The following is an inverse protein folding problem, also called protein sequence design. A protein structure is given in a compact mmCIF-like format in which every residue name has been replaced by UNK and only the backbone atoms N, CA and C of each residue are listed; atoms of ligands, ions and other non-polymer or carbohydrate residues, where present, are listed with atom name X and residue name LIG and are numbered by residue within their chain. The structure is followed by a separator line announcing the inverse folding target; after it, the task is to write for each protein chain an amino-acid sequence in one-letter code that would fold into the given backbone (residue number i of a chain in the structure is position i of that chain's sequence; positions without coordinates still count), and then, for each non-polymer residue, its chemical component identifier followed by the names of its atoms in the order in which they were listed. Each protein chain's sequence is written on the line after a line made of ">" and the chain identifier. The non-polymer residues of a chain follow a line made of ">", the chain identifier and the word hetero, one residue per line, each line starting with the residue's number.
data_IF_809102747904
#
_entry.id   IF_809102747904
#
_cell.length_a   1.000
_cell.length_b   1.000
_cell.length_c   1.000
_cell.angle_alpha   90.00
_cell.angle_beta   90.00
_cell.angle_gamma   90.00
#
_symmetry.space_group_name_H-M   'P 1'
#
loop_
_entity.id
_entity.type
_entity.pdbx_description
1 polymer ?
#
# COMPACT_ATOMS: atom_id res chain seq x y z
N UNK A 1 -7.35 -13.40 -18.48
CA UNK A 1 -8.87 -13.85 -17.77
C UNK A 1 -9.38 -15.30 -18.41
N UNK A 2 -10.45 -15.22 -17.60
CA UNK A 2 -10.84 -16.94 -17.92
C UNK A 2 -12.74 -16.42 -18.25
N UNK A 3 -13.26 -17.33 -18.88
CA UNK A 3 -14.96 -16.70 -18.83
C UNK A 3 -15.55 -18.09 -18.46
N UNK A 4 -17.02 -17.61 -18.02
CA UNK A 4 -18.40 -18.29 -18.00
C UNK A 4 -18.15 -19.13 -18.95
N UNK A 5 -17.95 -19.48 -20.19
CA UNK A 5 -18.27 -20.32 -20.77
C UNK A 5 -17.29 -21.39 -20.83
N UNK A 6 -16.34 -21.19 -20.68
CA UNK A 6 -14.77 -22.01 -20.49
C UNK A 6 -15.18 -23.05 -18.89
N UNK A 7 -15.69 -22.26 -17.93
CA UNK A 7 -16.68 -22.96 -16.59
C UNK A 7 -17.32 -23.57 -16.95
N UNK A 8 -18.34 -23.53 -17.87
CA UNK A 8 -19.39 -24.27 -18.14
C UNK A 8 -19.14 -25.28 -18.97
N UNK A 9 -17.88 -25.39 -19.53
CA UNK A 9 -17.90 -26.33 -20.94
C UNK A 9 -16.78 -27.53 -20.13
N UNK A 10 -16.08 -27.00 -18.65
CA UNK A 10 -15.30 -27.91 -17.89
C UNK A 10 -14.44 -28.13 -18.50
N UNK A 11 -13.61 -26.40 -19.21
CA UNK A 11 -12.41 -26.61 -19.37
C UNK A 11 -11.40 -26.11 -18.38
N UNK A 12 -12.31 -25.71 -17.55
CA UNK A 12 -11.59 -25.13 -15.99
C UNK A 12 -11.29 -25.76 -15.30
N UNK A 13 -11.70 -27.61 -15.57
CA UNK A 13 -11.52 -28.38 -13.99
C UNK A 13 -10.12 -28.63 -13.16
N UNK A 14 -10.25 -28.46 -12.25
CA UNK A 14 -8.14 -28.82 -11.65
C UNK A 14 -7.67 -27.29 -11.62
N UNK A 15 -8.27 -25.83 -11.82
CA UNK A 15 -7.60 -25.17 -11.78
C UNK A 15 -7.55 -24.62 -10.24
N UNK A 16 -6.25 -24.16 -9.81
CA UNK A 16 -6.15 -23.27 -8.25
C UNK A 16 -6.84 -21.96 -8.14
N UNK A 17 -6.45 -21.14 -9.46
CA UNK A 17 -6.74 -19.73 -9.62
C UNK A 17 -8.08 -19.20 -10.61
N UNK A 18 -9.10 -19.06 -10.05
CA UNK A 18 -9.93 -18.66 -11.28
C UNK A 18 -9.99 -16.94 -11.38
N UNK A 19 -10.33 -16.28 -12.33
CA UNK A 19 -10.79 -14.75 -12.62
C UNK A 19 -11.66 -14.58 -13.22
N UNK A 20 -13.17 -13.83 -13.53
CA UNK A 20 -13.83 -14.00 -13.68
C UNK A 20 -14.33 -12.67 -13.88
N UNK A 21 -14.87 -11.96 -15.28
CA UNK A 21 -14.62 -10.30 -15.12
C UNK A 21 -15.86 -10.26 -16.32
N UNK A 22 -17.41 -10.74 -16.15
CA UNK A 22 -18.05 -10.67 -17.15
C UNK A 22 -19.45 -10.28 -17.09
N UNK A 23 -19.46 -8.79 -15.98
CA UNK A 23 -20.73 -8.11 -15.69
C UNK A 23 -21.52 -9.10 -14.86
N UNK A 24 -21.04 -10.66 -14.31
CA UNK A 24 -21.81 -11.00 -13.51
C UNK A 24 -22.94 -10.35 -12.24
N UNK A 25 -24.15 -10.44 -12.64
CA UNK A 25 -25.15 -9.58 -11.73
C UNK A 25 -25.48 -10.84 -10.42
N UNK A 26 -24.44 -11.76 -10.58
CA UNK A 26 -25.34 -13.12 -9.73
C UNK A 26 -24.26 -14.50 -9.33
N UNK A 27 -23.54 -14.54 -8.62
CA UNK A 27 -22.63 -15.80 -8.12
C UNK A 27 -22.72 -17.16 -8.99
N UNK A 28 -21.81 -17.36 -10.44
CA UNK A 28 -21.98 -18.57 -10.94
C UNK A 28 -22.15 -19.94 -9.88
N UNK A 29 -23.17 -20.63 -10.12
CA UNK A 29 -23.18 -21.92 -9.31
C UNK A 29 -21.66 -22.96 -9.56
N UNK A 30 -21.53 -23.06 -11.07
CA UNK A 30 -20.51 -23.64 -11.71
C UNK A 30 -19.80 -23.18 -11.55
N UNK A 31 -19.02 -22.06 -10.77
CA UNK A 31 -17.29 -22.27 -9.46
C UNK A 31 -17.83 -23.41 -8.82
N UNK A 32 -19.08 -23.96 -8.21
CA UNK A 32 -18.55 -24.77 -7.47
C UNK A 32 -18.51 -26.44 -8.10
N UNK A 33 -18.12 -26.66 -9.23
CA UNK A 33 -17.51 -27.33 -9.87
C UNK A 33 -15.89 -27.83 -9.63
N UNK A 34 -15.37 -26.28 -9.23
CA UNK A 34 -14.36 -26.85 -8.74
C UNK A 34 -13.74 -26.74 -7.20
N UNK A 35 -14.38 -27.22 -6.69
CA UNK A 35 -14.50 -27.45 -5.13
C UNK A 35 -13.24 -28.12 -4.45
N UNK A 36 -12.78 -29.18 -5.36
CA UNK A 36 -11.56 -30.00 -5.03
C UNK A 36 -10.22 -29.38 -5.46
N UNK A 37 -10.02 -28.17 -5.94
CA UNK A 37 -9.05 -27.37 -6.43
C UNK A 37 -9.03 -26.33 -5.86
N UNK A 38 -10.04 -25.23 -6.58
CA UNK A 38 -10.00 -23.70 -6.28
C UNK A 38 -9.14 -23.12 -4.89
N UNK A 39 -8.63 -22.54 -4.86
CA UNK A 39 -7.75 -21.68 -3.86
C UNK A 39 -7.29 -20.78 -4.12
N UNK A 40 -7.79 -19.79 -4.83
CA UNK A 40 -7.82 -18.04 -5.32
C UNK A 40 -9.23 -18.33 -6.28
N UNK A 41 -9.69 -17.01 -6.00
CA UNK A 41 -11.28 -17.07 -6.28
C UNK A 41 -11.21 -15.45 -6.85
N UNK A 42 -10.84 -14.77 -8.05
CA UNK A 42 -11.31 -13.15 -8.45
C UNK A 42 -12.80 -12.76 -9.36
N UNK A 43 -13.55 -12.14 -8.20
CA UNK A 43 -14.77 -11.78 -9.02
C UNK A 43 -14.94 -10.46 -9.05
N UNK A 44 -13.97 -10.13 -9.19
CA UNK A 44 -13.99 -8.31 -9.20
C UNK A 44 -14.09 -7.96 -10.32
N UNK A 45 -14.17 -6.73 -10.64
CA UNK A 45 -15.45 -5.95 -11.85
C UNK A 45 -16.44 -7.16 -12.64
N UNK A 46 -17.74 -6.65 -11.51
CA UNK A 46 -18.69 -7.18 -11.79
C UNK A 46 -19.72 -6.65 -11.12
N UNK A 47 -20.55 -6.42 -11.01
CA UNK A 47 -22.31 -6.48 -10.54
C UNK A 47 -23.13 -7.16 -8.95
N UNK A 48 -22.45 -7.88 -8.68
CA UNK A 48 -22.38 -8.55 -7.46
C UNK A 48 -22.88 -8.03 -6.38
N UNK A 49 -23.77 -8.59 -5.88
CA UNK A 49 -24.63 -7.83 -4.28
C UNK A 49 -24.46 -8.97 -3.34
N UNK A 50 -23.99 -10.10 -3.65
CA UNK A 50 -24.19 -11.45 -2.40
C UNK A 50 -23.12 -12.46 -3.10
N UNK A 51 -22.84 -13.38 -2.32
CA UNK A 51 -22.27 -14.41 -1.94
C UNK A 51 -23.24 -16.03 -1.64
N UNK A 52 -23.23 -17.01 -2.46
CA UNK A 52 -24.13 -17.78 -2.00
C UNK A 52 -24.03 -18.66 -0.75
N UNK A 53 -24.49 -18.99 0.04
CA UNK A 53 -24.19 -20.31 1.33
C UNK A 53 -23.33 -20.92 0.83
N UNK A 54 -23.40 -21.60 -0.64
CA UNK A 54 -23.09 -22.93 -1.27
C UNK A 54 -21.34 -22.49 -1.04
N UNK A 55 -21.07 -21.44 -1.20
CA UNK A 55 -19.73 -20.92 -1.28
C UNK A 55 -18.60 -21.87 0.04
N UNK A 56 -19.07 -21.69 0.83
CA UNK A 56 -18.98 -23.35 1.92
C UNK A 56 -18.11 -24.40 1.39
N UNK A 57 -18.64 -24.71 -0.11
CA UNK A 57 -18.58 -26.07 -0.36
C UNK A 57 -17.00 -26.18 -1.33
N UNK A 58 -16.44 -24.71 -1.46
CA UNK A 58 -15.23 -24.36 -2.13
C UNK A 58 -14.25 -24.37 -0.61
N UNK A 59 -14.09 -25.74 -0.57
CA UNK A 59 -12.73 -26.31 1.36
C UNK A 59 -11.73 -25.34 1.01
N UNK A 60 -10.83 -25.67 -0.34
CA UNK A 60 -9.47 -25.28 -0.37
C UNK A 60 -9.22 -23.44 -0.82
N UNK A 61 -10.23 -22.85 -0.63
CA UNK A 61 -10.42 -21.44 -0.95
C UNK A 61 -9.40 -20.95 0.30
N UNK A 62 -8.44 -20.41 -0.25
CA UNK A 62 -7.53 -19.40 0.74
C UNK A 62 -8.06 -17.88 0.74
N UNK A 63 -7.92 -17.56 -0.85
CA UNK A 63 -8.32 -15.91 -1.17
C UNK A 63 -9.19 -15.65 -2.16
N UNK A 64 -10.20 -14.51 -1.86
CA UNK A 64 -11.19 -14.43 -2.06
C UNK A 64 -10.60 -12.57 -2.59
N UNK A 65 -11.59 -12.34 -3.60
CA UNK A 65 -11.41 -11.10 -4.20
C UNK A 65 -12.47 -10.60 -5.52
N UNK A 66 -13.59 -9.38 -4.41
CA UNK A 66 -14.59 -9.04 -5.15
C UNK A 66 -14.91 -7.57 -5.09
N UNK A 67 -13.45 -6.95 -5.75
CA UNK A 67 -13.74 -5.66 -5.93
C UNK A 67 -14.57 -4.98 -7.01
N UNK A 68 -14.49 -3.90 -6.73
CA UNK A 68 -15.46 -3.23 -8.20
C UNK A 68 -16.67 -3.92 -8.31
N UNK A 69 -17.42 -4.38 -7.31
CA UNK A 69 -18.46 -4.71 -7.30
C UNK A 69 -20.12 -3.90 -6.83
N UNK A 70 -21.30 -4.56 -6.05
CA UNK A 70 -22.11 -3.64 -5.21
C UNK A 70 -22.82 -4.24 -3.92
N UNK A 71 -21.68 -4.77 -3.30
CA UNK A 71 -21.49 -5.51 -1.84
C UNK A 71 -22.41 -4.09 -1.47
N UNK A 72 -23.50 -4.22 -0.05
CA UNK A 72 -23.44 -2.77 0.62
C UNK A 72 -23.44 -3.91 1.91
N UNK A 73 -23.45 -5.27 2.25
CA UNK A 73 -22.92 -5.82 3.58
C UNK A 73 -21.77 -6.71 3.01
N UNK A 74 -20.78 -7.12 4.27
CA UNK A 74 -19.81 -7.84 3.97
C UNK A 74 -20.35 -9.23 4.02
N UNK A 75 -19.73 -10.64 2.82
CA UNK A 75 -20.67 -11.63 3.19
C UNK A 75 -20.46 -12.35 4.18
N UNK A 76 -21.14 -12.84 5.10
CA UNK A 76 -21.35 -13.97 6.53
C UNK A 76 -20.89 -15.04 5.69
N UNK A 77 -21.06 -15.81 4.51
CA UNK A 77 -20.80 -16.70 4.33
C UNK A 77 -19.06 -16.73 4.32
N UNK A 78 -18.82 -15.55 4.04
CA UNK A 78 -16.85 -15.98 4.65
C UNK A 78 -16.49 -16.09 5.81
N UNK A 79 -17.09 -15.46 6.87
CA UNK A 79 -16.58 -16.07 8.04
C UNK A 79 -16.71 -17.58 8.49
N UNK A 80 -17.71 -18.66 7.42
CA UNK A 80 -17.55 -20.40 7.42
C UNK A 80 -16.81 -20.46 6.73
N UNK A 81 -15.74 -20.11 5.89
CA UNK A 81 -15.02 -20.45 4.61
C UNK A 81 -13.55 -21.17 5.61
N UNK A 82 -13.21 -22.02 6.22
CA UNK A 82 -12.29 -22.48 6.94
C UNK A 82 -10.69 -22.01 6.42
N UNK A 83 -10.52 -22.37 5.18
CA UNK A 83 -9.10 -22.16 4.49
C UNK A 83 -8.99 -20.53 4.32
N UNK A 84 -10.06 -19.79 4.41
CA UNK A 84 -9.71 -18.08 4.01
C UNK A 84 -8.66 -17.44 4.88
N UNK A 85 -8.26 -16.97 3.96
CA UNK A 85 -6.87 -16.17 4.98
C UNK A 85 -6.95 -14.70 4.32
N UNK A 86 -7.30 -14.72 3.03
CA UNK A 86 -7.29 -13.31 2.51
C UNK A 86 -8.96 -12.88 1.74
N UNK A 87 -8.80 -11.38 2.29
CA UNK A 87 -10.59 -11.06 1.83
C UNK A 87 -10.80 -9.60 1.06
N UNK A 88 -10.93 -9.71 -0.04
CA UNK A 88 -10.40 -8.12 -1.01
C UNK A 88 -11.68 -7.49 -1.80
N UNK A 89 -12.17 -6.85 -1.09
CA UNK A 89 -13.79 -6.07 -1.53
C UNK A 89 -13.50 -4.59 -1.86
N UNK A 90 -12.57 -3.96 -2.34
CA UNK A 90 -11.89 -2.90 -3.02
C UNK A 90 -12.93 -2.35 -3.13
N UNK A 91 -13.78 -0.91 -3.48
CA UNK A 91 -14.65 -0.30 -4.61
C UNK A 91 -15.94 -0.85 -4.54
N UNK A 92 -16.29 -1.07 -3.34
CA UNK A 92 -18.31 -1.31 -3.18
C UNK A 92 -18.78 -0.62 -2.64
N UNK A 93 -20.03 -1.28 -1.74
CA UNK A 93 -20.50 -0.11 -1.13
C UNK A 93 -21.00 0.05 0.41
N UNK A 94 -19.79 -0.93 0.64
CA UNK A 94 -20.33 -1.84 2.01
C UNK A 94 -20.29 -0.98 3.51
N UNK A 95 -21.46 -0.99 3.88
CA UNK A 95 -21.95 -0.02 5.22
C UNK A 95 -21.34 -0.79 6.12
N UNK A 96 -21.73 -2.12 6.56
CA UNK A 96 -21.87 -3.37 7.75
C UNK A 96 -20.85 -4.14 7.46
N UNK A 97 -19.89 -4.57 7.93
CA UNK A 97 -18.79 -5.96 8.73
C UNK A 97 -19.97 -6.26 9.68
N UNK A 98 -20.64 -7.49 9.42
CA UNK A 98 -20.84 -8.53 10.23
C UNK A 98 -19.97 -9.17 10.90
N UNK A 99 -20.16 -9.50 12.28
CA UNK A 99 -18.58 -10.50 13.36
C UNK A 99 -18.85 -11.82 12.39
N UNK A 100 -20.10 -12.39 12.21
CA UNK A 100 -19.79 -13.63 11.46
C UNK A 100 -19.33 -13.53 10.06
N UNK A 101 -18.78 -12.49 9.51
CA UNK A 101 -18.77 -12.19 8.34
C UNK A 101 -16.75 -12.67 8.00
N UNK A 102 -15.92 -12.15 9.68
CA UNK A 102 -14.64 -12.35 9.28
C UNK A 102 -13.96 -14.03 9.47
N UNK A 103 -13.16 -14.36 8.71
CA UNK A 103 -13.34 -15.72 8.53
C UNK A 103 -12.02 -16.17 10.12
N UNK A 104 -12.11 -17.10 10.12
CA UNK A 104 -10.67 -17.41 11.92
C UNK A 104 -9.77 -17.33 11.72
N UNK A 105 -9.00 -17.59 9.80
CA UNK A 105 -8.10 -17.46 9.52
C UNK A 105 -7.63 -16.62 8.87
N UNK A 106 -8.29 -15.21 9.10
CA UNK A 106 -8.05 -13.74 8.65
C UNK A 106 -6.26 -13.38 8.74
N UNK A 107 -5.60 -13.58 7.96
CA UNK A 107 -4.58 -12.46 7.85
C UNK A 107 -4.54 -10.88 6.67
N UNK A 108 -5.49 -11.02 5.52
CA UNK A 108 -5.18 -9.86 4.83
C UNK A 108 -6.87 -9.43 4.55
N UNK A 109 -7.17 -8.36 5.26
CA UNK A 109 -8.46 -7.61 5.20
C UNK A 109 -8.65 -6.38 4.16
N UNK A 110 -9.30 -6.40 3.01
CA UNK A 110 -9.09 -4.80 2.04
C UNK A 110 -10.48 -4.75 2.01
N UNK A 111 -11.10 -3.77 2.51
CA UNK A 111 -12.10 -2.60 2.24
C UNK A 111 -11.88 -1.58 1.73
N UNK A 112 -11.08 -1.05 1.43
CA UNK A 112 -10.95 -0.10 0.77
C UNK A 112 -11.86 0.35 0.08
N UNK A 113 -12.25 2.02 -0.12
CA UNK A 113 -13.07 2.79 -1.11
C UNK A 113 -14.39 2.10 -0.86
N UNK A 114 -15.10 2.08 0.59
CA UNK A 114 -16.82 1.64 0.82
C UNK A 114 -17.08 2.71 1.70
N UNK A 115 -17.99 2.87 2.41
CA UNK A 115 -19.50 3.09 3.12
C UNK A 115 -19.47 3.08 4.86
N UNK A 116 -17.99 2.35 5.46
CA UNK A 116 -17.92 1.52 6.54
C UNK A 116 -17.82 2.84 7.78
N UNK A 117 -18.79 3.05 8.31
CA UNK A 117 -18.87 3.84 9.54
C UNK A 117 -18.52 3.32 10.86
N UNK A 118 -18.83 2.14 11.21
CA UNK A 118 -17.63 1.52 12.00
C UNK A 118 -16.94 -0.06 11.86
N UNK A 119 -16.70 -0.64 12.64
CA UNK A 119 -16.31 -2.15 12.40
C UNK A 119 -16.70 -2.80 13.94
N UNK A 120 -16.86 -4.03 13.91
CA UNK A 120 -16.87 -4.98 14.64
C UNK A 120 -15.71 -5.22 15.73
N UNK A 121 -16.25 -6.14 17.35
CA UNK A 121 -15.13 -5.98 18.24
C UNK A 121 -14.34 -7.49 17.11
N UNK A 122 -14.88 -8.49 16.61
CA UNK A 122 -14.82 -9.49 16.52
C UNK A 122 -13.51 -9.32 15.46
N UNK A 123 -13.14 -8.32 15.09
CA UNK A 123 -11.85 -7.75 13.94
C UNK A 123 -10.41 -8.22 14.59
N UNK A 124 -10.50 -7.12 15.93
CA UNK A 124 -9.67 -7.25 17.05
C UNK A 124 -9.42 -8.81 17.70
N UNK A 125 -9.68 -9.57 17.48
CA UNK A 125 -10.14 -11.17 17.89
C UNK A 125 -9.35 -11.97 16.87
N UNK A 126 -9.05 -11.48 15.62
CA UNK A 126 -8.54 -12.52 14.82
C UNK A 126 -7.01 -12.42 14.47
N UNK A 127 -6.40 -13.72 15.25
CA UNK A 127 -4.82 -14.02 15.77
C UNK A 127 -3.95 -13.71 14.83
N UNK A 128 -4.69 -13.91 13.43
CA UNK A 128 -3.33 -14.34 12.27
C UNK A 128 -3.74 -12.95 11.79
N UNK A 129 -4.62 -11.85 11.91
CA UNK A 129 -4.44 -10.63 10.85
C UNK A 129 -3.17 -9.76 11.07
N UNK A 130 -2.74 -9.95 9.71
CA UNK A 130 -1.49 -8.97 9.20
C UNK A 130 -1.58 -7.60 8.79
N UNK A 131 -2.39 -7.79 7.29
CA UNK A 131 -3.06 -6.59 6.95
C UNK A 131 -3.90 -6.36 6.85
N UNK A 132 -4.55 -4.80 7.07
CA UNK A 132 -5.67 -3.83 7.31
C UNK A 132 -5.76 -2.98 6.41
N UNK A 133 -6.62 -2.96 5.12
CA UNK A 133 -6.27 -1.94 4.35
C UNK A 133 -7.95 -1.53 4.27
N UNK A 134 -8.00 -0.15 5.32
CA UNK A 134 -9.78 0.74 5.45
C UNK A 134 -9.64 2.02 4.92
N UNK A 135 -8.85 2.64 3.75
CA UNK A 135 -8.39 4.21 3.31
C UNK A 135 -9.97 4.55 2.57
N UNK A 136 -10.67 5.43 2.62
CA UNK A 136 -11.71 5.76 1.80
C UNK A 136 -12.81 5.33 2.61
N UNK A 137 -13.03 5.69 3.78
CA UNK A 137 -14.52 4.74 4.24
C UNK A 137 -14.77 5.92 5.02
N UNK A 138 -15.92 5.77 5.85
CA UNK A 138 -16.33 7.08 6.86
C UNK A 138 -16.18 6.69 8.48
N UNK A 139 -15.12 5.94 8.46
CA UNK A 139 -15.04 5.62 10.47
C UNK A 139 -14.99 7.02 11.11
N UNK A 140 -15.48 6.65 11.96
CA UNK A 140 -15.40 7.56 13.32
C UNK A 140 -14.55 7.26 14.28
N UNK A 141 -14.53 6.14 14.54
CA UNK A 141 -13.64 5.33 15.22
C UNK A 141 -13.35 4.11 15.28
N UNK A 142 -12.23 3.66 15.60
CA UNK A 142 -11.85 1.87 15.64
C UNK A 142 -12.05 0.94 16.74
N UNK A 143 -12.35 -0.08 16.61
CA UNK A 143 -12.86 -0.53 17.29
C UNK A 143 -11.28 -1.13 18.53
N UNK A 144 -11.41 -1.07 20.07
CA UNK A 144 -10.80 -0.85 20.87
C UNK A 144 -9.72 -2.48 21.26
N UNK A 145 -10.49 -3.27 20.37
CA UNK A 145 -10.12 -5.05 20.50
C UNK A 145 -8.74 -4.97 19.44
N UNK A 146 -8.88 -4.20 18.87
CA UNK A 146 -7.26 -4.12 17.77
C UNK A 146 -6.20 -3.91 18.61
N UNK A 147 -6.25 -3.39 19.86
CA UNK A 147 -4.83 -3.38 20.48
C UNK A 147 -4.75 -4.91 20.72
N UNK A 148 -5.20 -5.68 20.75
CA UNK A 148 -5.10 -7.46 20.59
C UNK A 148 -4.55 -7.87 19.50
N UNK A 149 -4.82 -7.28 18.38
CA UNK A 149 -4.14 -7.64 17.27
C UNK A 149 -2.55 -7.44 17.21
N UNK A 150 -1.73 -8.48 17.98
CA UNK A 150 -0.60 -8.63 17.91
C UNK A 150 0.58 -8.95 16.74
N UNK A 151 -0.46 -9.69 15.69
CA UNK A 151 0.17 -10.07 14.52
C UNK A 151 0.47 -9.10 13.33
N UNK A 152 -0.72 -7.74 13.75
CA UNK A 152 -0.54 -6.60 12.49
C UNK A 152 0.46 -5.93 12.26
N UNK A 153 0.86 -5.95 11.34
CA UNK A 153 2.28 -5.28 10.58
C UNK A 153 1.72 -3.94 9.27
N UNK A 154 0.91 -3.22 9.11
CA UNK A 154 0.17 -3.03 7.71
C UNK A 154 -1.23 -2.74 7.97
N UNK A 155 -1.31 -1.34 8.28
CA UNK A 155 -2.71 -0.72 8.72
C UNK A 155 -2.94 0.84 7.39
N UNK A 156 -3.71 0.84 6.73
CA UNK A 156 -4.21 1.51 5.66
C UNK A 156 -5.63 2.38 6.53
N UNK A 157 -5.60 3.57 7.08
CA UNK A 157 -7.04 4.10 7.48
C UNK A 157 -7.41 5.46 7.08
N UNK A 158 -6.23 5.80 5.92
CA UNK A 158 -6.56 7.27 5.44
C UNK A 158 -7.91 7.56 5.03
N UNK A 159 -8.37 8.72 4.25
CA UNK A 159 -9.43 9.65 4.40
C UNK A 159 -10.84 9.01 4.60
N UNK A 160 -10.32 8.72 6.38
CA UNK A 160 -11.96 8.52 7.14
C UNK A 160 -12.46 9.24 8.23
N UNK A 161 -13.52 9.27 8.95
CA UNK A 161 -14.05 10.85 9.60
C UNK A 161 -13.06 10.46 10.85
N UNK A 162 -11.97 9.95 11.49
CA UNK A 162 -11.31 9.32 12.72
C UNK A 162 -11.21 10.92 13.25
N UNK A 163 -11.36 11.65 14.51
CA UNK A 163 -11.90 12.60 15.13
C UNK A 163 -10.48 12.37 16.07
N UNK A 164 -10.24 11.12 16.93
CA UNK A 164 -8.58 11.08 17.22
C UNK A 164 -7.92 10.04 16.84
N UNK A 165 -6.67 10.53 17.39
CA UNK A 165 -5.83 9.62 16.82
C UNK A 165 -5.53 7.92 17.58
N UNK A 166 -5.57 6.56 16.82
CA UNK A 166 -5.97 5.45 17.16
C UNK A 166 -4.88 5.00 18.35
N UNK A 167 -5.03 5.69 19.75
CA UNK A 167 -3.88 4.91 19.93
C UNK A 167 -3.51 3.17 20.48
N UNK A 168 -4.71 2.90 20.32
CA UNK A 168 -4.89 1.34 20.08
C UNK A 168 -3.90 0.53 19.18
N UNK A 169 -3.48 1.26 17.98
CA UNK A 169 -3.14 0.34 16.91
C UNK A 169 -1.12 1.13 17.24
N UNK A 170 -1.07 2.14 17.85
CA UNK A 170 0.23 2.76 17.96
C UNK A 170 1.56 1.99 18.86
N UNK A 171 0.68 1.23 19.65
CA UNK A 171 1.43 0.40 20.67
C UNK A 171 1.57 -1.07 20.19
N UNK A 172 0.85 -1.31 19.04
CA UNK A 172 1.50 -2.44 18.31
C UNK A 172 2.56 -3.20 18.44
N UNK A 173 3.31 -4.30 18.91
CA UNK A 173 4.16 -4.86 18.62
C UNK A 173 5.04 -4.86 17.13
N UNK A 174 4.02 -5.23 16.15
CA UNK A 174 4.68 -5.76 14.53
C UNK A 174 4.41 -4.42 13.79
N UNK A 175 3.19 -3.99 14.17
CA UNK A 175 3.01 -2.24 12.98
C UNK A 175 4.11 -1.63 12.63
N UNK A 176 4.25 -1.80 11.23
CA UNK A 176 5.25 -1.33 10.28
C UNK A 176 4.87 -0.18 9.70
N UNK A 177 3.94 -0.50 9.26
CA UNK A 177 3.20 0.50 7.89
C UNK A 177 2.16 1.35 8.45
N UNK A 178 2.24 2.24 8.71
CA UNK A 178 0.81 3.08 8.95
C UNK A 178 0.84 3.99 8.36
N UNK A 179 -1.05 4.38 7.49
CA UNK A 179 -1.17 5.33 6.91
C UNK A 179 -2.56 5.82 7.38
N UNK A 180 -2.61 6.98 7.71
CA UNK A 180 -3.93 7.87 8.46
C UNK A 180 -4.34 9.52 8.00
N UNK A 181 -3.49 9.71 6.65
CA UNK A 181 -3.84 10.81 6.13
C UNK A 181 -5.24 11.49 5.76
N UNK A 182 -5.76 12.66 5.55
CA UNK A 182 -7.01 12.70 5.42
C UNK A 182 -8.34 12.18 5.98
N UNK A 183 -8.01 12.40 7.69
CA UNK A 183 -8.33 12.08 8.77
C UNK A 183 -8.51 13.73 9.49
N UNK A 184 -9.55 13.66 10.32
CA UNK A 184 -9.94 14.80 10.91
C UNK A 184 -9.02 15.26 11.87
N UNK A 185 -8.46 14.00 12.69
CA UNK A 185 -7.14 14.11 13.92
C UNK A 185 -6.19 14.36 13.32
N UNK A 186 -5.66 14.49 11.63
CA UNK A 186 -4.48 14.53 11.00
C UNK A 186 -4.52 15.70 10.11
N UNK A 187 -5.66 16.31 10.55
CA UNK A 187 -5.77 18.01 10.05
C UNK A 187 -4.60 18.63 9.81
N UNK A 188 -3.65 19.37 9.03
CA UNK A 188 -3.01 19.78 9.33
C UNK A 188 -3.52 21.37 7.64
N UNK A 189 -3.81 22.93 8.28
CA UNK A 189 -4.03 23.89 8.03
C UNK A 189 -2.13 24.50 7.45
N UNK A 190 -1.69 23.41 6.77
CA UNK A 190 -0.69 24.14 5.80
C UNK A 190 -0.41 24.27 4.51
N UNK A 191 -0.42 25.52 4.21
CA UNK A 191 0.11 25.76 2.79
C UNK A 191 1.69 26.02 2.37
N UNK A 192 1.91 24.53 2.45
CA UNK A 192 3.22 24.44 2.19
C UNK A 192 3.35 24.79 0.41
N UNK A 193 4.55 25.72 0.49
CA UNK A 193 5.32 26.46 -1.03
C UNK A 193 6.82 25.75 -0.85
N UNK A 194 6.67 24.60 -1.05
CA UNK A 194 8.82 24.36 -0.94
C UNK A 194 9.51 24.68 -2.44
N UNK A 195 7.95 24.35 -3.46
CA UNK A 195 8.32 24.75 -4.85
C UNK A 195 7.43 25.28 -5.53
N UNK A 196 7.86 26.47 -6.55
CA UNK A 196 6.84 27.02 -7.10
C UNK A 196 5.66 26.30 -7.97
N UNK A 197 4.54 26.78 -7.97
CA UNK A 197 3.50 26.63 -8.93
C UNK A 197 3.96 26.95 -10.22
N UNK A 198 3.49 26.18 -10.67
CA UNK A 198 3.19 26.29 -12.30
C UNK A 198 1.96 26.26 -12.98
N UNK A 199 1.50 26.88 -14.26
CA UNK A 199 0.40 26.77 -14.98
C UNK A 199 0.40 24.97 -15.81
N UNK A 200 -0.41 24.21 -15.81
CA UNK A 200 -0.56 22.74 -16.88
C UNK A 200 0.09 23.14 -18.15
N UNK A 201 -0.12 24.02 -18.77
CA UNK A 201 0.42 24.71 -20.11
C UNK A 201 1.64 24.91 -19.91
N UNK A 202 2.30 24.79 -19.21
CA UNK A 202 3.92 25.04 -18.77
C UNK A 202 4.85 23.48 -19.52
N UNK A 203 3.85 22.43 -19.87
CA UNK A 203 4.88 21.47 -20.30
C UNK A 203 3.82 20.57 -21.18
N UNK A 204 4.26 19.48 -21.77
CA UNK A 204 3.59 19.08 -22.74
C UNK A 204 3.93 17.30 -22.24
N UNK A 205 3.41 16.39 -21.64
CA UNK A 205 3.40 15.10 -20.89
C UNK A 205 3.65 14.51 -22.89
N UNK A 206 4.31 13.77 -22.51
CA UNK A 206 5.03 12.66 -23.57
C UNK A 206 4.88 11.05 -23.45
N UNK A 207 5.82 10.20 -22.52
CA UNK A 207 5.82 8.65 -22.43
C UNK A 207 5.10 8.72 -21.10
N UNK A 208 4.35 7.49 -20.99
CA UNK A 208 4.02 7.02 -19.65
C UNK A 208 5.41 6.62 -19.32
N UNK A 209 5.65 6.75 -18.21
CA UNK A 209 6.19 5.76 -16.90
C UNK A 209 6.23 4.35 -16.26
N UNK A 210 5.20 5.27 -15.39
CA UNK A 210 4.30 4.67 -14.77
C UNK A 210 2.97 4.74 -14.17
N UNK A 211 2.22 4.20 -14.13
CA UNK A 211 0.64 4.01 -13.60
C UNK A 211 0.45 3.33 -12.44
N UNK A 212 -0.04 4.32 -11.39
CA UNK A 212 -0.57 3.73 -9.81
C UNK A 212 -2.05 3.95 -9.17
N UNK A 213 -2.11 3.64 -8.16
CA UNK A 213 -3.18 4.06 -7.73
C UNK A 213 -3.69 5.67 -7.52
N UNK A 214 -2.68 6.55 -7.36
CA UNK A 214 -2.41 7.50 -7.13
C UNK A 214 -2.53 8.39 -8.21
N UNK A 215 -2.17 8.18 -9.57
CA UNK A 215 -1.85 8.39 -10.64
C UNK A 215 -1.50 7.91 -11.54
N UNK A 216 -0.58 8.99 -12.81
CA UNK A 216 0.16 8.73 -13.88
C UNK A 216 1.68 9.43 -13.78
N UNK A 217 2.39 9.11 -13.70
CA UNK A 217 4.18 9.28 -13.92
C UNK A 217 4.09 9.05 -15.72
N UNK A 218 4.47 10.04 -15.89
CA UNK A 218 5.02 10.41 -17.95
C UNK A 218 6.19 11.25 -17.76
N UNK A 219 6.65 11.23 -18.52
CA UNK A 219 7.92 12.42 -18.47
C UNK A 219 7.40 13.17 -19.54
N UNK A 220 7.90 14.71 -19.56
CA UNK A 220 7.45 15.95 -19.85
C UNK A 220 8.79 16.80 -20.55
N UNK A 221 8.51 17.49 -21.09
CA UNK A 221 9.09 18.56 -22.12
C UNK A 221 8.27 20.09 -21.93
N UNK A 222 8.93 21.00 -21.32
CA UNK A 222 9.11 22.35 -21.15
C UNK A 222 8.10 23.15 -22.50
N UNK A 223 7.45 23.86 -22.49
CA UNK A 223 6.50 24.45 -23.51
C UNK A 223 7.16 25.37 -23.74
N UNK A 224 7.80 26.82 -22.92
CA UNK A 224 8.56 27.58 -23.00
C UNK A 224 10.11 27.22 -22.12
N UNK A 225 11.14 26.73 -22.20
CA UNK A 225 12.31 26.05 -21.41
C UNK A 225 12.37 26.94 -20.51
N UNK A 226 12.44 26.70 -19.45
CA UNK A 226 12.70 27.65 -18.09
C UNK A 226 13.95 27.51 -17.86
N UNK A 227 15.25 28.49 -17.78
CA UNK A 227 16.04 28.38 -17.47
C UNK A 227 17.08 27.56 -15.85
N UNK A 228 15.41 27.81 -15.24
CA UNK A 228 15.85 27.35 -14.11
C UNK A 228 15.53 25.88 -13.55
N UNK A 229 14.68 25.20 -14.86
CA UNK A 229 14.90 23.77 -14.55
C UNK A 229 15.20 22.72 -15.68
N UNK A 230 15.65 21.36 -15.46
CA UNK A 230 16.07 20.73 -16.41
C UNK A 230 15.49 20.68 -17.60
N UNK A 231 15.87 20.26 -18.68
CA UNK A 231 14.83 19.96 -19.89
C UNK A 231 14.16 19.16 -20.07
N UNK A 232 14.26 17.92 -19.37
CA UNK A 232 13.84 16.87 -19.44
C UNK A 232 13.20 16.28 -18.05
N UNK A 233 11.86 16.10 -17.53
CA UNK A 233 11.16 16.26 -16.28
C UNK A 233 10.36 15.08 -16.26
N UNK A 234 10.00 14.62 -14.86
CA UNK A 234 8.78 13.44 -14.71
C UNK A 234 7.30 14.26 -13.99
N UNK A 235 6.46 13.82 -14.98
CA UNK A 235 4.92 14.64 -14.08
C UNK A 235 4.42 13.66 -13.49
N UNK A 236 3.75 13.89 -12.35
CA UNK A 236 2.97 12.80 -12.09
C UNK A 236 1.50 13.26 -11.94
N UNK A 237 0.74 13.21 -12.77
CA UNK A 237 -0.79 13.94 -12.89
C UNK A 237 -1.07 12.85 -11.62
N UNK A 238 -1.88 13.45 -11.02
CA UNK A 238 -2.82 12.75 -9.98
C UNK A 238 -4.18 12.34 -9.87
N UNK A 239 -5.05 11.83 -9.93
CA UNK A 239 -6.19 10.74 -10.79
C UNK A 239 -7.30 10.24 -9.32
N UNK A 240 -8.57 10.45 -9.31
CA UNK A 240 -9.35 10.00 -8.56
C UNK A 240 -9.35 11.26 -7.36
N UNK A 241 -10.41 10.74 -6.83
CA UNK A 241 -11.23 11.75 -5.44
C UNK A 241 -10.13 10.59 -4.33
N UNK A 242 -9.98 9.45 -4.57
CA UNK A 242 -9.25 8.87 -3.18
C UNK A 242 -8.82 7.41 -3.97
N UNK A 243 -7.27 7.19 -3.36
CA UNK A 243 -6.46 6.11 -3.28
C UNK A 243 -6.95 4.88 -2.68
N UNK A 244 -5.94 3.82 -2.87
CA UNK A 244 -5.56 3.32 -1.84
C UNK A 244 -5.07 3.45 -0.54
N UNK A 245 -4.22 4.86 -0.51
CA UNK A 245 -3.60 5.10 0.54
C UNK A 245 -4.32 6.32 0.91
N UNK A 246 -4.90 7.10 0.23
CA UNK A 246 -5.58 8.65 0.65
C UNK A 246 -5.78 9.61 -0.45
N UNK A 247 -6.42 10.57 -0.12
CA UNK A 247 -6.16 12.18 -0.98
C UNK A 247 -5.01 12.03 -1.29
N UNK A 248 -4.73 12.33 -3.21
CA UNK A 248 -3.81 12.58 -3.66
C UNK A 248 -3.20 13.83 -3.19
N UNK A 249 -4.50 15.10 -2.94
CA UNK A 249 -3.96 16.65 -2.27
C UNK A 249 -2.72 15.93 -1.09
N UNK A 250 -3.31 14.84 0.28
CA UNK A 250 -2.58 14.95 1.17
C UNK A 250 -0.96 14.05 0.63
N UNK A 251 -0.91 13.05 -0.09
CA UNK A 251 0.68 12.89 -0.79
C UNK A 251 1.25 14.02 -1.03
N UNK A 252 0.59 14.91 -2.06
CA UNK A 252 1.19 16.34 -2.56
C UNK A 252 2.02 17.02 -1.35
N UNK A 253 1.31 17.06 -0.30
CA UNK A 253 1.35 18.24 0.37
C UNK A 253 2.57 17.60 1.78
N UNK A 254 2.49 16.36 1.78
CA UNK A 254 3.67 15.30 2.15
C UNK A 254 5.25 15.20 1.61
N UNK A 255 4.92 15.39 0.07
CA UNK A 255 6.06 15.61 -0.56
C UNK A 255 6.85 16.88 -0.85
N UNK A 256 5.76 18.15 -0.36
CA UNK A 256 6.32 19.14 -0.21
C UNK A 256 6.63 19.70 1.14
N UNK A 257 6.06 18.49 1.94
CA UNK A 257 6.90 19.22 3.51
C UNK A 257 8.11 18.55 3.81
N UNK A 258 8.17 17.51 3.10
CA UNK A 258 9.58 16.57 3.04
C UNK A 258 10.90 17.43 2.79
N UNK A 259 10.40 18.24 1.28
CA UNK A 259 11.64 19.27 0.53
C UNK A 259 12.17 18.37 0.06
N UNK A 260 14.00 18.49 -0.20
CA UNK A 260 14.75 18.66 -1.00
C UNK A 260 15.77 17.12 -0.14
N UNK A 261 16.07 15.98 -0.74
CA UNK A 261 16.86 15.52 0.16
C UNK A 261 17.64 14.92 -1.44
N UNK A 262 19.18 14.08 -0.98
CA UNK A 262 19.80 13.56 -2.19
C UNK A 262 19.51 12.28 -2.97
N UNK A 263 18.90 11.29 -1.60
CA UNK A 263 17.87 9.57 -1.88
C UNK A 263 16.82 9.53 -2.08
N UNK A 264 15.73 11.29 -2.69
CA UNK A 264 14.43 11.16 -2.75
C UNK A 264 14.65 11.60 -3.90
N UNK A 265 13.17 11.57 -4.53
CA UNK A 265 12.61 11.78 -5.86
C UNK A 265 12.67 13.60 -5.89
N UNK A 266 13.67 14.03 -6.28
CA UNK A 266 13.64 15.29 -5.64
C UNK A 266 11.94 16.18 -6.43
N UNK A 267 11.52 16.99 -6.15
CA UNK A 267 10.07 17.87 -6.34
C UNK A 267 10.94 19.25 -7.08
N UNK A 268 10.42 19.34 -8.33
CA UNK A 268 11.06 20.38 -8.50
C UNK A 268 9.63 22.33 -8.96
N UNK A 269 8.14 21.30 -8.76
CA UNK A 269 7.16 22.48 -9.24
C UNK A 269 5.87 21.79 -9.02
N UNK A 270 4.94 22.24 -9.15
CA UNK A 270 3.71 21.65 -8.56
C UNK A 270 2.62 22.46 -9.50
N UNK A 271 1.70 21.42 -10.04
CA UNK A 271 0.36 22.51 -10.29
C UNK A 271 -0.70 21.68 -9.26
N UNK A 272 -1.50 23.30 -9.25
CA UNK A 272 -2.95 23.19 -8.62
C UNK A 272 -3.98 24.16 -9.65
N UNK A 273 -4.36 23.14 -10.42
CA UNK A 273 -5.44 23.82 -11.55
C UNK A 273 -7.30 23.10 -10.76
N UNK A 274 -7.66 24.10 -11.37
CA UNK A 274 -9.35 22.95 -11.24
C UNK A 274 -9.56 21.52 -11.75
N UNK A 275 -9.58 20.41 -11.11
CA UNK A 275 -9.56 19.32 -12.10
C UNK A 275 -8.32 18.85 -12.31
N UNK A 276 -6.95 19.58 -11.66
CA UNK A 276 -5.60 19.24 -12.38
C UNK A 276 -4.93 19.55 -11.16
N UNK A 277 -4.20 18.04 -10.58
CA UNK A 277 -3.25 18.26 -10.19
C UNK A 277 -2.39 17.42 -10.40
N UNK A 278 -0.69 17.60 -9.91
CA UNK A 278 0.84 17.47 -10.72
C UNK A 278 1.61 18.07 -9.82
N UNK A 279 2.37 16.92 -9.99
CA UNK A 279 3.90 16.88 -8.57
C UNK A 279 4.84 16.89 -10.06
N UNK A 280 5.59 18.05 -10.55
CA UNK A 280 6.98 17.80 -11.13
C UNK A 280 7.94 17.57 -10.43
N UNK A 281 8.57 16.64 -10.47
CA UNK A 281 9.99 16.00 -10.07
C UNK A 281 11.01 15.89 -11.12
N UNK A 282 12.14 15.65 -10.63
CA UNK A 282 13.13 15.25 -11.75
C UNK A 282 13.07 13.67 -12.46
N UNK A 283 13.09 13.75 -13.53
CA UNK A 283 13.72 12.88 -14.14
C UNK A 283 14.20 11.79 -13.90
N UNK A 284 14.00 10.16 -13.13
CA UNK A 284 14.99 9.31 -12.60
C UNK A 284 15.76 8.47 -13.83
N UNK A 285 16.95 8.69 -13.74
CA UNK A 285 18.15 8.01 -14.61
C UNK A 285 17.84 6.89 -15.16
N UNK A 286 17.90 6.71 -16.07
CA UNK A 286 18.29 5.01 -16.89
C UNK A 286 18.17 3.63 -16.24
N UNK A 287 19.35 4.24 -15.66
CA UNK A 287 20.01 3.15 -15.35
C UNK A 287 19.57 2.74 -13.77
N UNK A 288 18.97 3.53 -13.27
CA UNK A 288 18.07 2.87 -11.89
C UNK A 288 17.14 2.34 -11.93
N UNK A 289 16.89 0.97 -11.02
CA UNK A 289 15.87 -0.08 -11.17
C UNK A 289 15.28 -0.46 -9.90
N UNK A 290 14.37 -0.74 -9.79
CA UNK A 290 13.41 -1.31 -8.53
C UNK A 290 14.56 -2.56 -8.15
N UNK A 291 14.54 -1.73 -6.42
CA UNK A 291 15.47 -2.40 -5.49
C UNK A 291 14.88 -4.05 -5.54
N UNK A 292 12.97 -4.03 -4.95
CA UNK A 292 12.40 -5.25 -4.59
C UNK A 292 11.00 -5.61 -5.61
N UNK A 293 10.83 -6.50 -5.05
CA UNK A 293 9.63 -6.46 -5.93
C UNK A 293 8.26 -6.51 -4.88
N UNK A 294 7.60 -6.05 -4.68
CA UNK A 294 6.45 -5.87 -3.60
C UNK A 294 5.72 -7.04 -3.15
N UNK A 295 5.06 -7.14 -2.10
CA UNK A 295 4.53 -8.60 -1.02
C UNK A 295 3.88 -9.10 -1.69
N UNK A 296 4.00 -10.51 -1.34
CA UNK A 296 3.24 -11.93 -2.19
C UNK A 296 1.91 -12.00 -1.34
N UNK A 297 1.33 -13.13 -1.38
CA UNK A 297 0.19 -13.78 -1.12
C UNK A 297 0.65 -14.61 0.29
N UNK A 298 2.37 -15.03 0.21
CA UNK A 298 2.89 -15.76 0.96
C UNK A 298 3.20 -14.74 2.09
N UNK A 299 4.00 -13.68 1.72
CA UNK A 299 4.89 -13.10 2.61
C UNK A 299 4.10 -11.92 3.44
N UNK A 300 2.67 -11.91 2.58
CA UNK A 300 1.85 -10.32 3.14
C UNK A 300 1.89 -8.87 3.42
N UNK A 301 3.08 -9.01 3.85
CA UNK A 301 3.88 -7.24 3.90
C UNK A 301 5.15 -7.57 3.57
N UNK A 302 5.61 -8.52 4.02
CA UNK A 302 7.54 -8.62 3.47
C UNK A 302 7.54 -8.28 1.94
N UNK A 303 8.41 -7.76 1.59
CA UNK A 303 9.05 -7.61 0.37
C UNK A 303 9.36 -8.80 -0.34
N UNK A 304 9.67 -9.42 -1.85
CA UNK A 304 10.43 -10.26 -2.12
C UNK A 304 10.91 -9.53 -3.28
N UNK A 305 12.08 -10.83 -3.64
CA UNK A 305 13.29 -10.29 -4.43
C UNK A 305 13.00 -11.38 -6.21
N UNK A 306 13.81 -11.27 -6.92
CA UNK A 306 13.61 -11.39 -8.07
C UNK A 306 14.75 -12.81 -8.15
N UNK A 307 14.05 -14.35 -8.29
CA UNK A 307 15.04 -15.24 -8.01
C UNK A 307 16.51 -15.50 -8.54
N UNK A 308 17.35 -15.72 -7.61
CA UNK A 308 19.02 -15.16 -7.82
C UNK A 308 19.46 -13.94 -7.86
N UNK A 309 18.70 -12.76 -7.18
CA UNK A 309 18.67 -11.77 -7.04
C UNK A 309 19.71 -11.49 -5.71
N UNK A 310 20.98 -11.13 -5.79
CA UNK A 310 21.86 -10.84 -4.23
C UNK A 310 22.76 -9.60 -4.31
N UNK A 311 22.81 -9.22 -3.47
CA UNK A 311 23.71 -8.18 -3.58
C UNK A 311 25.07 -8.33 -2.47
N UNK A 312 26.22 -7.71 -2.58
CA UNK A 312 27.33 -8.00 -1.62
C UNK A 312 26.97 -7.16 -0.45
N UNK A 313 27.78 -7.75 0.38
CA UNK A 313 27.65 -6.83 1.68
C UNK A 313 27.84 -5.36 2.04
N UNK A 314 28.64 -4.79 1.04
CA UNK A 314 28.48 -3.55 0.72
C UNK A 314 28.22 -2.78 0.58
N UNK A 315 27.29 -3.43 -0.54
CA UNK A 315 26.32 -3.04 -1.37
C UNK A 315 25.21 -2.50 -0.60
N UNK A 316 24.56 -3.60 0.53
CA UNK A 316 24.12 -3.68 1.46
C UNK A 316 23.96 -2.37 2.46
N UNK A 317 24.84 -2.57 3.11
CA UNK A 317 25.78 -1.33 4.12
C UNK A 317 24.82 -0.23 3.29
N UNK A 318 25.26 0.24 1.97
CA UNK A 318 25.37 1.80 1.66
C UNK A 318 24.19 1.90 1.31
N UNK A 319 23.33 1.21 0.89
CA UNK A 319 21.68 1.39 1.00
C UNK A 319 21.41 1.60 2.11
N UNK A 320 21.71 0.68 3.25
CA UNK A 320 21.15 1.07 4.25
C UNK A 320 21.69 2.58 5.05
N UNK A 321 22.63 2.82 4.97
CA UNK A 321 23.14 4.36 5.31
C UNK A 321 22.65 5.60 4.54
N UNK A 322 22.49 5.20 3.74
CA UNK A 322 21.27 5.90 2.89
C UNK A 322 19.70 6.11 3.13
N UNK A 323 19.15 4.82 3.70
CA UNK A 323 17.91 4.95 3.99
C UNK A 323 17.54 5.23 5.32
N UNK A 324 18.67 4.99 6.13
CA UNK A 324 19.09 6.13 7.40
C UNK A 324 18.85 6.96 7.39
N UNK A 325 19.89 7.87 6.73
CA UNK A 325 19.55 9.12 6.03
C UNK A 325 18.32 10.13 5.90
N UNK A 326 17.91 9.14 4.73
CA UNK A 326 16.20 9.61 4.31
C UNK A 326 15.15 9.63 5.57
N UNK A 327 15.14 8.39 6.41
CA UNK A 327 14.53 8.22 7.30
C UNK A 327 14.69 9.58 8.31
N UNK A 328 15.82 9.75 9.00
CA UNK A 328 15.61 10.88 10.25
C UNK A 328 15.76 12.31 9.34
N UNK A 329 15.80 12.69 7.99
CA UNK A 329 15.25 13.73 7.30
C UNK A 329 13.76 14.17 7.15
N UNK A 330 13.12 12.35 6.59
CA UNK A 330 11.48 12.61 7.07
C UNK A 330 11.12 13.01 8.40
N UNK A 331 11.48 12.30 9.48
CA UNK A 331 11.09 12.64 10.81
C UNK A 331 11.44 13.54 11.40
N UNK A 332 12.75 14.27 10.64
CA UNK A 332 13.10 15.63 11.02
C UNK A 332 11.88 16.95 10.60
N UNK A 333 11.11 16.43 9.53
CA UNK A 333 10.45 17.07 8.70
C UNK A 333 8.96 16.66 9.41
N UNK A 334 8.97 15.72 10.32
CA UNK A 334 7.36 15.41 11.38
C UNK A 334 6.76 14.37 9.89
N UNK A 335 6.99 14.17 9.22
CA UNK A 335 6.32 13.06 8.01
C UNK A 335 7.08 11.78 8.32
N UNK A 336 5.80 10.77 7.68
CA UNK A 336 5.91 9.39 8.00
C UNK A 336 5.53 8.97 6.70
N UNK A 337 6.50 8.24 6.38
CA UNK A 337 6.23 7.61 4.69
C UNK A 337 5.26 6.59 5.13
N UNK A 338 5.11 5.76 5.57
CA UNK A 338 3.98 4.36 5.56
C UNK A 338 4.17 3.31 4.55
N UNK A 339 5.36 3.66 4.01
CA UNK A 339 5.43 2.76 2.94
C UNK A 339 6.88 2.62 2.44
N UNK A 340 7.87 2.48 3.56
CA UNK A 340 9.28 2.13 3.22
C UNK A 340 9.63 0.47 2.83
N UNK A 341 9.88 0.70 1.73
CA UNK A 341 9.77 -0.91 1.07
C UNK A 341 11.09 -0.83 0.36
N UNK A 342 11.70 -1.95 -0.40
CA UNK A 342 12.52 -1.93 -1.16
C UNK A 342 11.96 -2.23 -2.37
N UNK A 343 10.72 -2.08 -2.75
CA UNK A 343 9.97 -2.43 -4.42
C UNK A 343 9.52 -0.79 -4.72
N UNK A 344 9.67 0.12 -3.53
CA UNK A 344 9.70 1.73 -3.76
C UNK A 344 11.10 2.38 -3.58
N UNK A 345 11.94 1.38 -3.68
CA UNK A 345 13.48 2.43 -3.88
C UNK A 345 14.25 2.10 -5.21
N UNK A 346 14.89 2.80 -5.55
CA UNK A 346 15.30 2.63 -7.06
C UNK A 346 16.78 2.33 -6.42
N UNK A 347 17.82 1.35 -7.28
CA UNK A 347 19.30 1.94 -7.03
C UNK A 347 20.19 1.68 -8.24
N UNK A 348 21.17 2.02 -8.19
CA UNK A 348 21.92 2.11 -9.56
C UNK A 348 23.48 0.02 -9.13
N UNK A 349 23.75 0.36 -10.04
CA UNK A 349 25.20 -0.48 -10.12
C UNK A 349 25.93 -0.08 -8.89
N UNK A 350 26.11 1.36 -8.95
CA UNK A 350 26.85 1.57 -7.52
C UNK A 350 26.41 1.54 -6.19
N UNK A 351 24.90 0.96 -5.66
CA UNK A 351 24.44 0.80 -5.13
C UNK A 351 23.79 2.09 -4.40
N UNK A 352 23.61 3.78 -5.31
CA UNK A 352 23.09 4.54 -4.95
C UNK A 352 21.59 4.50 -4.59
N UNK A 353 20.85 5.06 -3.78
CA UNK A 353 19.67 5.27 -4.12
C UNK A 353 18.61 5.98 -4.69
N UNK A 354 17.83 6.17 -4.90
CA UNK A 354 16.42 6.62 -4.96
C UNK A 354 14.91 6.40 -4.17
N UNK A 355 14.32 6.89 -3.34
CA UNK A 355 12.86 6.48 -2.58
C UNK A 355 12.07 7.47 -2.81
N UNK A 356 11.12 6.76 -3.07
CA UNK A 356 9.87 8.12 -3.43
C UNK A 356 8.24 6.60 -3.35
N UNK A 357 7.31 7.04 -4.09
CA UNK A 357 5.90 7.34 -3.52
C UNK A 357 5.20 7.01 -2.51
N UNK A 358 4.91 8.16 -1.96
CA UNK A 358 4.65 9.13 -1.02
C UNK A 358 3.12 9.02 -0.94
N UNK A 359 2.44 8.13 -1.17
CA UNK A 359 0.83 7.93 -1.49
C UNK A 359 0.64 7.27 -0.33
N UNK A 360 1.07 6.78 0.59
CA UNK A 360 0.63 6.15 2.02
C UNK A 360 1.30 7.08 2.95
N UNK A 361 2.39 8.61 2.34
CA UNK A 361 3.07 8.97 3.36
C UNK A 361 1.84 10.21 4.37
N UNK A 362 1.99 10.36 5.65
CA UNK A 362 1.35 10.88 6.39
C UNK A 362 1.65 11.61 7.08
N UNK A 363 1.52 13.12 7.42
CA UNK A 363 2.29 14.42 8.21
C UNK A 363 1.68 13.87 9.68
N UNK A 364 2.12 14.16 10.72
CA UNK A 364 2.30 14.06 11.96
C UNK A 364 2.77 14.89 13.07
N UNK A 365 2.87 15.91 12.72
CA UNK A 365 3.09 17.37 12.88
C UNK A 365 2.40 17.62 14.27
N UNK A 366 0.76 17.72 14.43
CA UNK A 366 -0.18 17.94 14.88
C UNK A 366 -0.23 17.10 16.39
N UNK A 367 0.43 15.81 15.79
CA UNK A 367 0.01 14.93 17.46
C UNK A 367 0.60 15.19 18.69
N UNK A 368 0.62 14.81 19.52
CA UNK A 368 0.85 15.15 20.84
C UNK A 368 2.93 14.55 20.90
N UNK A 369 3.93 14.67 21.34
CA UNK A 369 5.06 14.48 21.48
C UNK A 369 5.09 12.85 21.63
N UNK A 370 4.46 12.31 22.96
CA UNK A 370 4.10 10.74 22.73
C UNK A 370 3.68 9.93 21.04
N UNK A 371 2.59 10.44 20.97
CA UNK A 371 2.32 9.91 19.50
C UNK A 371 3.20 10.06 18.56
N UNK A 372 4.00 10.75 18.25
CA UNK A 372 4.86 10.99 17.46
C UNK A 372 5.93 10.53 17.86
N UNK A 373 6.33 10.27 18.65
CA UNK A 373 7.69 8.68 19.28
C UNK A 373 6.86 7.89 18.93
N UNK A 374 6.08 7.47 19.12
CA UNK A 374 5.25 5.99 18.28
C UNK A 374 5.41 6.05 16.90
N UNK A 375 4.73 6.97 16.25
CA UNK A 375 4.88 7.20 15.02
C UNK A 375 6.16 6.65 14.43
N UNK A 376 7.66 7.32 14.91
CA UNK A 376 8.84 6.95 14.65
C UNK A 376 8.77 5.82 14.82
N UNK A 377 9.19 5.16 16.29
CA UNK A 377 9.12 3.97 16.51
C UNK A 377 8.24 2.66 15.36
N UNK A 378 6.97 2.75 14.94
CA UNK A 378 6.51 2.64 13.64
C UNK A 378 7.22 2.52 12.61
N UNK A 379 7.55 3.32 12.08
CA UNK A 379 8.21 3.28 10.95
C UNK A 379 9.39 2.68 10.66
N UNK A 380 10.93 3.03 12.45
CA UNK A 380 11.56 2.63 12.31
C UNK A 380 11.26 0.83 12.17
N UNK A 381 10.78 0.52 13.01
CA UNK A 381 10.15 -1.10 12.74
C UNK A 381 10.37 -1.36 10.67
N UNK A 382 9.59 -0.75 10.15
CA UNK A 382 9.70 -0.89 8.87
C UNK A 382 10.87 -0.95 8.08
N UNK A 383 12.18 0.41 8.39
CA UNK A 383 13.00 0.43 8.22
C UNK A 383 14.13 -1.00 8.54
N UNK A 384 13.85 -1.72 9.99
CA UNK A 384 14.25 -2.85 10.30
C UNK A 384 13.87 -4.30 9.46
N UNK A 385 12.72 -4.24 9.06
CA UNK A 385 12.17 -5.36 8.05
C UNK A 385 12.67 -4.68 7.04
N UNK A 386 13.03 -3.83 5.92
CA UNK A 386 13.87 -3.30 4.89
C UNK A 386 15.25 -4.21 5.35
N UNK A 387 16.32 -3.51 6.02
CA UNK A 387 17.23 -4.15 6.64
C UNK A 387 17.31 -5.70 6.19
N UNK A 388 16.22 -6.31 7.39
CA UNK A 388 16.08 -7.91 7.39
C UNK A 388 16.27 -8.58 5.81
N UNK A 389 15.05 -7.58 4.99
CA UNK A 389 14.75 -8.30 3.25
C UNK A 389 16.44 -7.94 2.99
N UNK A 390 16.68 -6.71 2.61
CA UNK A 390 18.20 -7.01 1.89
C UNK A 390 19.58 -8.34 2.38
N UNK A 391 19.24 -8.25 3.80
CA UNK A 391 20.41 -9.12 4.40
C UNK A 391 19.99 -10.48 3.94
N UNK A 392 18.36 -10.61 3.53
CA UNK A 392 18.45 -11.96 3.35
C UNK A 392 18.78 -12.62 1.76
N UNK A 393 19.25 -10.98 1.29
CA UNK A 393 20.03 -11.74 0.03
C UNK A 393 21.24 -11.40 -0.33
N UNK A 394 21.83 -11.23 1.00
CA UNK A 394 23.32 -10.83 0.78
C UNK A 394 23.93 -12.13 0.27
N UNK A 395 25.14 -11.93 -0.44
CA UNK A 395 25.57 -13.29 -1.04
C UNK A 395 25.99 -14.17 0.07
N UNK A 396 25.88 -15.35 0.29
CA UNK A 396 26.13 -16.75 1.25
C UNK A 396 27.37 -16.82 1.50
N UNK A 397 28.19 -16.56 0.76
CA UNK A 397 29.88 -16.16 1.47
C UNK A 397 30.23 -15.09 2.23
N UNK A 398 29.49 -14.06 2.58
CA UNK A 398 29.09 -12.82 3.04
C UNK A 398 29.11 -12.40 4.23
N UNK A 399 27.51 -13.54 4.37
CA UNK A 399 26.65 -13.62 5.78
C UNK A 399 27.18 -13.37 6.92
N UNK A 400 28.55 -14.53 6.85
CA UNK A 400 29.59 -14.60 8.30
C UNK A 400 30.25 -13.12 8.28
N UNK A 401 30.49 -12.43 7.73
CA UNK A 401 31.22 -11.69 7.85
C UNK A 401 31.20 -10.15 9.01
N UNK A 402 32.14 -9.84 9.60
CA UNK A 402 31.62 -8.49 10.53
C UNK A 402 31.13 -7.71 10.04
N UNK A 403 31.00 -7.37 9.02
CA UNK A 403 29.95 -6.24 8.21
C UNK A 403 28.27 -6.59 8.29
N UNK A 404 28.30 -7.95 7.67
CA UNK A 404 26.96 -8.18 8.33
C UNK A 404 26.80 -8.28 9.34
N UNK A 405 26.94 -8.33 10.35
CA UNK A 405 26.75 -8.89 12.47
C UNK A 405 26.97 -7.01 12.28
N UNK A 406 27.39 -6.18 12.12
CA UNK A 406 27.23 -4.91 12.12
C UNK A 406 25.98 -4.23 11.74
N UNK A 407 25.26 -4.70 10.45
CA UNK A 407 23.95 -4.32 9.79
C UNK A 407 23.19 -4.97 10.64
N UNK A 408 23.45 -6.12 11.13
CA UNK A 408 22.53 -7.13 11.82
C UNK A 408 22.13 -6.59 12.80
N UNK A 409 22.58 -5.97 13.42
CA UNK A 409 22.72 -4.93 15.18
C UNK A 409 21.84 -3.76 14.57
N UNK A 410 21.18 -3.05 13.79
CA UNK A 410 20.84 -2.63 13.16
C UNK A 410 19.52 -2.53 13.29
N UNK A 411 19.01 -4.36 13.33
CA UNK A 411 17.25 -4.34 13.59
C UNK A 411 17.04 -4.39 15.21
N UNK A 412 15.87 -3.51 15.32
CA UNK A 412 15.22 -3.10 16.49
C UNK A 412 13.85 -3.93 16.62
#
# INVERSE_FOLDING_TARGET
>A
MHTLSQLKSGKLRGIKRLKLSENLSSFPLEILSLADSLEILDLSDNQLTSLPKALIKLTKLQIIFASNNRFQVLPEVLGRCENLEMVGFKSNQIEQVPANSLPKNLRWLILTDNCLETLPDALGERPKLQKLALAGNRLTKLPLTLAQSSNLELVRISANNLTECPEQLLRLPKLAWLAFSGNPFSFANLKIASVPSLSSASFTLKKVLGQGASGVISSATWTDSPSVFPDNVAVKVFKGKVTSDGYPEDELQACLKVGDHQNLVRSLAQVNEEDYLALIMNLIPANFKNLGLPPSFKSCTRDTFPEGFTLSVSQIDKIVLQMEDVFEHLHANQVSHGDLYAHNTLFDENANIIFGDFGAATMYHMLTGEQQALIQQIERRALSCLIEDLLSICHEQEQNSPQFKIIQQKIH
#
